data_IF_520126446513
#
_entry.id   IF_520126446513
#
_cell.length_a   1.000
_cell.length_b   1.000
_cell.length_c   1.000
_cell.angle_alpha   90.00
_cell.angle_beta   90.00
_cell.angle_gamma   90.00
#
_symmetry.space_group_name_H-M   'P 1'
#
loop_
_entity.id
_entity.type
_entity.pdbx_description
1 polymer ?
#
# COMPACT_ATOMS: atom_id res chain seq x y z
N UNK A 1 24.74 5.85 -28.62
CA UNK A 1 24.83 4.65 -28.41
C UNK A 1 23.31 3.87 -28.54
N UNK A 2 23.07 3.18 -29.48
CA UNK A 2 21.60 3.08 -29.97
C UNK A 2 21.03 1.48 -29.44
N UNK A 3 19.86 1.22 -29.67
CA UNK A 3 18.94 0.42 -28.45
C UNK A 3 19.88 -0.79 -29.52
N UNK A 4 19.80 -1.06 -30.56
CA UNK A 4 20.42 -2.10 -31.17
C UNK A 4 21.84 -2.56 -31.02
N UNK A 5 22.76 -1.42 -30.81
CA UNK A 5 23.91 -1.95 -30.27
C UNK A 5 24.10 -2.25 -29.15
N UNK A 6 23.40 -1.71 -28.28
CA UNK A 6 23.62 -2.77 -26.66
C UNK A 6 23.05 -4.26 -26.70
N UNK A 7 21.63 -4.51 -27.55
CA UNK A 7 21.49 -5.52 -27.91
C UNK A 7 22.11 -6.57 -28.15
N UNK A 8 22.83 -6.00 -29.25
CA UNK A 8 23.77 -6.87 -29.92
C UNK A 8 25.34 -7.42 -29.16
N UNK A 9 25.65 -5.96 -27.98
CA UNK A 9 26.51 -6.58 -26.72
C UNK A 9 26.17 -7.32 -25.88
N UNK A 10 24.66 -7.21 -25.35
CA UNK A 10 24.34 -8.59 -24.72
C UNK A 10 24.06 -9.65 -25.09
N UNK A 11 24.20 -9.85 -26.05
CA UNK A 11 23.76 -11.23 -27.19
C UNK A 11 25.17 -12.38 -26.81
N UNK A 12 26.58 -11.61 -26.79
CA UNK A 12 27.45 -11.75 -26.14
C UNK A 12 28.13 -11.98 -25.52
N UNK A 13 27.21 -11.97 -23.96
CA UNK A 13 27.52 -12.04 -22.54
C UNK A 13 27.03 -13.38 -21.94
N UNK A 14 27.74 -13.99 -21.21
CA UNK A 14 27.26 -15.59 -20.83
C UNK A 14 25.88 -15.07 -20.26
N UNK A 15 24.95 -16.19 -19.75
CA UNK A 15 23.91 -16.52 -19.14
C UNK A 15 23.76 -15.78 -18.05
N UNK A 16 24.23 -16.15 -17.25
CA UNK A 16 24.12 -15.35 -15.80
C UNK A 16 24.81 -13.73 -15.74
N UNK A 17 25.96 -13.44 -16.78
CA UNK A 17 26.05 -11.91 -16.63
C UNK A 17 24.70 -10.97 -17.54
N UNK A 18 24.06 -11.91 -18.24
CA UNK A 18 22.85 -11.56 -18.95
C UNK A 18 21.72 -11.23 -17.70
N UNK A 19 21.47 -12.50 -16.69
CA UNK A 19 20.63 -12.17 -15.82
C UNK A 19 21.07 -11.02 -15.05
N UNK A 20 22.28 -11.35 -14.53
CA UNK A 20 23.09 -10.16 -13.45
C UNK A 20 22.76 -8.43 -13.97
N UNK A 21 22.47 -8.17 -15.54
CA UNK A 21 22.48 -6.79 -16.17
C UNK A 21 21.18 -6.76 -16.13
N UNK A 22 20.11 -7.70 -16.40
CA UNK A 22 18.32 -7.46 -16.39
C UNK A 22 18.32 -7.17 -15.21
N UNK A 23 18.66 -7.84 -14.07
CA UNK A 23 18.43 -7.35 -12.76
C UNK A 23 19.08 -6.15 -12.50
N UNK A 24 19.90 -5.41 -12.57
CA UNK A 24 20.29 -4.00 -12.12
C UNK A 24 19.67 -3.02 -13.26
N UNK A 25 19.64 -3.65 -13.99
CA UNK A 25 18.73 -2.68 -15.16
C UNK A 25 17.30 -2.22 -14.50
N UNK A 26 16.85 -3.50 -14.57
CA UNK A 26 15.24 -3.28 -13.55
C UNK A 26 15.48 -2.18 -12.46
N UNK A 27 16.78 -2.72 -11.25
CA UNK A 27 16.49 -1.76 -9.54
C UNK A 27 17.10 -0.23 -10.47
N UNK A 28 18.18 -0.23 -11.77
CA UNK A 28 18.39 1.54 -12.05
C UNK A 28 16.69 1.89 -12.85
N UNK A 29 15.95 1.33 -13.40
CA UNK A 29 14.77 1.70 -13.92
C UNK A 29 13.68 1.96 -12.94
N UNK A 30 13.69 1.40 -11.58
CA UNK A 30 12.64 1.47 -10.86
C UNK A 30 13.03 2.95 -9.70
N UNK A 31 14.48 2.78 -9.60
CA UNK A 31 14.68 4.02 -8.88
C UNK A 31 14.71 5.59 -9.99
N UNK A 32 14.93 5.61 -11.01
CA UNK A 32 15.04 6.28 -12.11
C UNK A 32 13.11 6.85 -11.57
N UNK A 33 12.42 5.91 -12.27
CA UNK A 33 10.71 5.86 -11.74
C UNK A 33 10.40 6.23 -10.73
N UNK A 34 11.23 5.88 -9.34
CA UNK A 34 10.89 6.66 -8.14
C UNK A 34 11.07 7.95 -7.94
N UNK A 35 12.71 8.65 -8.82
CA UNK A 35 12.99 9.39 -8.32
C UNK A 35 12.03 10.99 -9.54
N UNK A 36 11.47 10.46 -10.94
CA UNK A 36 10.77 11.30 -11.58
C UNK A 36 9.35 10.72 -11.13
N UNK A 37 8.81 10.12 -10.44
CA UNK A 37 7.11 10.07 -10.30
C UNK A 37 7.59 9.15 -8.55
N UNK A 38 7.67 10.45 -7.86
CA UNK A 38 7.96 9.36 -6.33
C UNK A 38 6.01 9.61 -5.58
N UNK A 39 5.58 9.65 -6.43
CA UNK A 39 4.07 9.83 -6.32
C UNK A 39 3.46 8.67 -7.06
N UNK A 40 3.84 7.65 -8.24
CA UNK A 40 3.25 6.55 -8.63
C UNK A 40 2.81 5.69 -8.30
N UNK A 41 3.77 4.82 -7.03
CA UNK A 41 3.59 4.08 -6.52
C UNK A 41 2.54 4.13 -5.20
N UNK A 42 2.41 5.24 -4.42
CA UNK A 42 1.47 5.44 -4.16
C UNK A 42 0.01 5.62 -4.55
N UNK A 43 0.08 6.81 -5.53
CA UNK A 43 -0.98 7.28 -6.43
C UNK A 43 -1.53 6.42 -7.30
N UNK A 44 -0.84 5.66 -8.27
CA UNK A 44 -1.34 4.80 -8.55
C UNK A 44 -2.02 3.11 -8.22
N UNK A 45 -1.39 2.79 -6.79
CA UNK A 45 -1.86 2.04 -6.01
C UNK A 45 -3.18 2.43 -5.22
N UNK A 46 -3.52 4.18 -4.97
CA UNK A 46 -4.53 4.36 -4.41
C UNK A 46 -5.45 4.89 -4.93
N UNK A 47 -5.21 6.04 -6.21
CA UNK A 47 -6.28 6.15 -7.09
C UNK A 47 -6.90 5.04 -7.53
N UNK A 48 -6.50 4.05 -8.24
CA UNK A 48 -7.28 3.02 -8.89
C UNK A 48 -7.54 1.88 -7.97
N UNK A 49 -6.97 2.00 -7.08
CA UNK A 49 -7.65 0.67 -5.41
C UNK A 49 -8.97 1.29 -5.44
N UNK A 50 -9.51 2.33 -5.18
CA UNK A 50 -10.62 3.16 -4.72
C UNK A 50 -11.32 2.81 -5.95
N UNK A 51 -11.14 2.61 -7.19
CA UNK A 51 -12.02 1.94 -8.67
C UNK A 51 -12.74 1.04 -8.69
N UNK A 52 -11.56 0.16 -8.82
CA UNK A 52 -12.27 -1.11 -9.07
C UNK A 52 -11.30 -2.65 -8.07
N UNK A 53 -12.15 -3.52 -7.70
CA UNK A 53 -12.01 -4.23 -6.78
C UNK A 53 -11.17 -5.28 -5.79
N UNK A 54 -10.76 -4.39 -4.90
CA UNK A 54 -9.76 -4.36 -3.93
C UNK A 54 -9.81 -4.23 -2.25
N UNK A 55 -10.60 -3.27 -2.23
CA UNK A 55 -11.06 -3.16 -0.58
C UNK A 55 -10.94 -3.97 0.39
N UNK A 56 -10.93 -4.91 -0.38
CA UNK A 56 -10.74 -5.91 0.78
C UNK A 56 -9.33 -6.70 1.35
N UNK A 57 -8.35 -5.92 0.80
CA UNK A 57 -7.09 -6.59 0.94
C UNK A 57 -7.04 -5.59 1.86
N UNK A 58 -7.13 -4.34 1.89
CA UNK A 58 -6.98 -3.16 2.66
C UNK A 58 -7.16 -3.27 4.06
N UNK A 59 -8.41 -3.58 3.84
CA UNK A 59 -9.81 -3.77 5.12
C UNK A 59 -9.16 -5.11 5.82
N UNK A 60 -8.43 -6.02 5.48
CA UNK A 60 -8.02 -6.86 5.97
C UNK A 60 -6.39 -6.69 6.52
N UNK A 61 -5.58 -5.90 5.66
CA UNK A 61 -4.27 -5.72 6.35
C UNK A 61 -4.83 -4.72 7.72
N UNK A 62 -5.63 -3.59 7.57
CA UNK A 62 -5.97 -3.08 8.77
C UNK A 62 -7.04 -4.03 9.99
N UNK A 63 -7.65 -4.47 9.46
CA UNK A 63 -8.25 -5.61 10.77
C UNK A 63 -7.56 -6.35 11.45
N UNK A 64 -6.13 -6.93 10.79
CA UNK A 64 -5.34 -7.68 11.00
C UNK A 64 -4.85 -7.03 12.27
N UNK A 65 -4.33 -5.72 11.63
CA UNK A 65 -3.42 -4.76 12.73
C UNK A 65 -4.73 -4.75 13.96
N UNK A 66 -5.51 -4.06 13.54
CA UNK A 66 -6.69 -3.64 14.79
C UNK A 66 -6.90 -4.81 15.85
N UNK A 67 -6.93 -6.04 15.63
CA UNK A 67 -7.29 -7.29 16.51
C UNK A 67 -6.40 -7.50 16.94
N UNK A 68 -4.81 -6.86 16.59
CA UNK A 68 -3.50 -7.04 17.70
C UNK A 68 -3.40 -6.06 18.42
N UNK A 69 -3.77 -4.75 18.09
CA UNK A 69 -3.44 -3.57 18.97
C UNK A 69 -5.12 -3.30 19.48
N UNK A 70 -6.18 -3.99 19.10
CA UNK A 70 -7.36 -3.44 20.66
C UNK A 70 -7.64 -2.63 21.27
N UNK A 71 -7.79 -1.11 20.11
CA UNK A 71 -7.89 0.10 20.79
C UNK A 71 -9.10 -0.09 21.14
N UNK A 72 -9.64 0.66 22.27
CA UNK A 72 -10.82 0.04 23.05
C UNK A 72 -11.62 1.49 22.97
N UNK A 73 -11.09 2.42 22.25
CA UNK A 73 -11.66 3.85 22.30
C UNK A 73 -11.50 4.41 20.40
N UNK A 74 -12.86 4.98 20.50
CA UNK A 74 -12.43 5.73 19.19
C UNK A 74 -11.36 6.66 18.23
N UNK A 75 -11.34 7.49 19.39
CA UNK A 75 -10.12 7.90 19.33
C UNK A 75 -8.93 6.73 19.31
N UNK A 76 -8.21 6.46 19.75
CA UNK A 76 -7.81 4.80 20.12
C UNK A 76 -7.55 4.34 18.27
N UNK A 77 -8.37 3.82 17.83
CA UNK A 77 -9.07 3.74 16.63
C UNK A 77 -8.43 4.26 15.36
N UNK A 78 -9.02 5.99 15.08
CA UNK A 78 -8.17 6.67 14.02
C UNK A 78 -6.99 7.07 14.05
N UNK A 79 -6.44 7.21 15.53
CA UNK A 79 -5.08 7.26 15.33
C UNK A 79 -4.39 5.83 15.03
N UNK A 80 -4.84 5.02 15.45
CA UNK A 80 -4.06 3.94 15.25
C UNK A 80 -4.26 3.71 13.49
N UNK A 81 -5.30 3.89 12.92
CA UNK A 81 -5.32 3.97 11.46
C UNK A 81 -4.49 4.48 10.65
N UNK A 82 -4.77 5.75 11.31
CA UNK A 82 -3.68 7.30 10.76
C UNK A 82 -2.41 6.41 11.06
N UNK A 83 -1.95 6.19 12.21
CA UNK A 83 -0.58 5.69 12.26
C UNK A 83 -0.19 4.20 11.20
N UNK A 84 -0.96 3.29 10.85
CA UNK A 84 -0.97 2.81 9.82
C UNK A 84 -0.57 3.07 8.32
N UNK A 85 -1.22 4.53 8.05
CA UNK A 85 -0.55 5.22 6.50
C UNK A 85 0.39 6.10 6.86
N UNK A 86 0.59 6.51 8.38
CA UNK A 86 1.61 7.66 8.52
C UNK A 86 3.05 7.53 7.38
N UNK A 87 3.24 6.67 7.19
CA UNK A 87 4.92 6.42 6.32
C UNK A 87 4.43 6.28 4.91
N UNK A 88 3.09 6.33 4.26
CA UNK A 88 2.57 6.41 3.28
C UNK A 88 2.01 7.81 2.85
N UNK A 89 1.77 9.08 3.31
CA UNK A 89 1.47 10.04 2.98
C UNK A 89 0.51 10.59 4.17
N UNK A 90 -0.02 9.80 5.04
CA UNK A 90 -1.10 9.91 5.57
C UNK A 90 -2.43 9.82 5.37
N UNK A 91 -3.27 9.46 5.94
CA UNK A 91 -4.88 9.24 5.03
C UNK A 91 -5.78 10.47 5.64
N UNK A 92 -6.50 10.57 4.51
CA UNK A 92 -7.74 12.03 4.94
C UNK A 92 -8.87 11.70 5.85
N UNK A 93 -9.61 12.84 6.57
CA UNK A 93 -10.45 12.11 7.36
C UNK A 93 -11.72 11.13 6.67
N UNK A 94 -11.65 11.47 6.03
CA UNK A 94 -13.04 10.86 4.84
C UNK A 94 -13.16 9.56 5.03
N UNK A 95 -11.34 9.07 3.87
CA UNK A 95 -11.41 7.95 4.09
C UNK A 95 -11.31 7.10 5.16
N UNK A 96 -10.67 7.50 6.03
CA UNK A 96 -10.80 7.09 7.88
C UNK A 96 -11.62 6.49 8.03
N UNK A 97 -12.76 7.26 7.87
CA UNK A 97 -14.44 7.23 8.17
C UNK A 97 -14.95 6.03 7.43
N UNK A 98 -14.41 5.91 6.22
CA UNK A 98 -14.92 5.05 5.14
C UNK A 98 -14.36 3.77 5.68
N UNK A 99 -13.06 3.64 6.09
CA UNK A 99 -12.49 1.88 6.47
C UNK A 99 -12.95 1.49 8.15
N UNK A 100 -13.71 2.67 8.38
CA UNK A 100 -13.94 2.25 9.90
C UNK A 100 -15.92 1.78 9.16
N UNK A 101 -16.31 2.58 8.39
CA UNK A 101 -17.79 2.11 8.31
C UNK A 101 -17.92 0.74 7.62
N UNK A 102 -16.47 0.32 6.74
CA UNK A 102 -16.41 -0.89 6.34
C UNK A 102 -15.90 -2.01 7.45
N UNK A 103 -15.29 -1.48 8.29
CA UNK A 103 -14.52 -2.72 9.68
C UNK A 103 -16.63 -2.96 10.15
N UNK A 104 -17.17 -1.85 10.27
CA UNK A 104 -18.48 -2.16 11.17
C UNK A 104 -19.36 -2.97 9.85
N UNK A 105 -19.80 -2.74 8.67
CA UNK A 105 -20.20 -3.15 8.07
C UNK A 105 -19.85 -4.51 7.40
N UNK A 106 -18.92 -5.31 7.92
CA UNK A 106 -18.00 -6.42 7.97
C UNK A 106 -18.39 -6.78 9.16
N UNK A 107 -18.78 -6.51 10.14
CA UNK A 107 -19.30 -7.14 11.43
C UNK A 107 -17.94 -7.63 12.44
N UNK A 108 -16.63 -6.62 12.22
CA UNK A 108 -15.49 -7.35 13.33
C UNK A 108 -15.26 -6.29 14.19
N UNK A 109 -16.34 -4.66 13.95
CA UNK A 109 -16.18 -4.16 14.94
C UNK A 109 -17.39 -3.84 15.38
N UNK A 110 -17.70 -3.47 16.63
CA UNK A 110 -18.77 -2.12 16.94
C UNK A 110 -18.48 -1.11 18.05
N UNK A 111 -19.09 0.12 17.17
CA UNK A 111 -18.66 1.50 18.20
C UNK A 111 -20.29 1.35 18.84
N UNK A 112 -19.85 0.97 20.53
CA UNK A 112 -21.04 1.68 21.85
C UNK A 112 -21.34 3.14 21.96
N UNK A 113 -22.40 3.98 22.35
CA UNK A 113 -22.75 5.28 22.49
C UNK A 113 -21.60 5.73 23.12
N UNK A 114 -20.86 5.46 24.39
CA UNK A 114 -19.26 5.70 24.59
C UNK A 114 -18.54 5.36 23.93
N UNK A 115 -18.59 5.93 22.58
CA UNK A 115 -17.13 5.89 22.03
C UNK A 115 -16.53 4.73 22.15
N UNK A 116 -17.12 3.18 22.83
CA UNK A 116 -16.06 2.01 22.84
C UNK A 116 -15.92 1.67 22.00
N UNK A 117 -14.82 0.64 21.35
CA UNK A 117 -15.09 -0.18 20.54
C UNK A 117 -14.96 -1.65 21.50
N UNK A 118 -15.89 -2.68 20.96
CA UNK A 118 -16.43 -3.51 20.89
C UNK A 118 -15.76 -4.69 19.46
N UNK A 119 -14.82 -5.66 19.74
CA UNK A 119 -14.68 -6.46 18.79
C UNK A 119 -15.82 -7.41 18.58
N UNK A 120 -16.27 -7.91 17.79
CA UNK A 120 -17.53 -8.86 17.44
C UNK A 120 -16.90 -10.37 17.09
#
# INVERSE_FOLDING_TARGET
>A
MNYDEIAALCQRLEYRDKLRLAQMLIQLARKEEESQNPRSQIEENIQDSWKTPDNAEVIQYVLERIVKLKPTKRSGLKNSIEAMFQFQGGISEFELEKIISELQRLKYIKIDENNRVKYL
#
